data_IF_699813593050
#
_entry.id   IF_699813593050
#
_cell.length_a   1.000
_cell.length_b   1.000
_cell.length_c   1.000
_cell.angle_alpha   90.00
_cell.angle_beta   90.00
_cell.angle_gamma   90.00
#
_symmetry.space_group_name_H-M   'P 1'
#
loop_
_entity.id
_entity.type
_entity.pdbx_description
1 polymer ?
#
# COMPACT_ATOMS: atom_id res chain seq x y z
N UNK A 1 -37.90 3.04 37.80
CA UNK A 1 -36.71 2.58 38.17
C UNK A 1 -35.86 0.96 37.49
N UNK A 2 -35.31 1.86 36.45
CA UNK A 2 -34.34 0.81 35.82
C UNK A 2 -33.45 2.04 34.86
N UNK A 3 -31.90 2.25 35.77
CA UNK A 3 -31.15 2.73 35.02
C UNK A 3 -30.50 1.58 34.09
N UNK A 4 -30.40 2.23 32.33
CA UNK A 4 -29.91 1.51 31.40
C UNK A 4 -28.66 2.71 31.25
N UNK A 5 -27.56 2.46 31.73
CA UNK A 5 -26.38 2.69 31.38
C UNK A 5 -25.49 2.02 30.07
N UNK A 6 -25.59 2.96 28.84
CA UNK A 6 -24.64 2.92 28.00
C UNK A 6 -23.30 3.22 27.91
N UNK A 7 -22.97 2.42 27.88
CA UNK A 7 -21.17 2.29 28.01
C UNK A 7 -20.94 2.98 26.75
N UNK A 8 -20.82 4.27 26.27
CA UNK A 8 -19.95 4.64 24.87
C UNK A 8 -18.34 4.08 24.87
N UNK A 9 -18.35 2.97 24.65
CA UNK A 9 -16.75 2.76 24.51
C UNK A 9 -16.48 3.36 22.77
N UNK A 10 -16.33 4.75 22.65
CA UNK A 10 -15.77 5.27 21.13
C UNK A 10 -14.70 6.02 21.33
N UNK A 11 -13.06 5.31 21.39
CA UNK A 11 -12.17 5.84 21.55
C UNK A 11 -10.96 5.62 21.37
N UNK A 12 -11.25 4.41 20.40
CA UNK A 12 -9.51 3.92 19.84
C UNK A 12 -9.35 3.60 18.39
N UNK A 13 -10.15 4.36 17.48
CA UNK A 13 -10.13 4.09 16.09
C UNK A 13 -9.73 5.78 15.11
N UNK A 14 -9.46 6.23 15.75
CA UNK A 14 -9.05 7.69 15.53
C UNK A 14 -7.77 8.37 15.63
N UNK A 15 -6.78 7.51 16.42
CA UNK A 15 -5.14 7.88 16.53
C UNK A 15 -4.33 6.86 15.69
N UNK A 16 -4.72 5.99 14.85
CA UNK A 16 -4.09 5.56 13.57
C UNK A 16 -3.16 6.23 12.25
N UNK A 17 -5.02 7.44 12.58
CA UNK A 17 -4.48 8.01 11.26
C UNK A 17 -3.21 9.14 11.15
N UNK A 18 -3.10 10.09 11.86
CA UNK A 18 -2.83 11.20 12.27
C UNK A 18 -1.36 11.03 12.51
N UNK A 19 -0.36 10.07 12.70
CA UNK A 19 0.62 9.97 12.20
C UNK A 19 1.23 9.07 10.93
N UNK A 20 1.96 9.39 10.09
CA UNK A 20 2.18 9.43 8.51
C UNK A 20 3.30 7.85 9.24
N UNK A 21 3.49 7.47 10.05
CA UNK A 21 4.53 6.15 10.11
C UNK A 21 4.46 5.09 9.52
N UNK A 22 5.50 5.52 8.49
CA UNK A 22 6.24 4.12 8.24
C UNK A 22 6.94 3.25 9.03
N UNK A 23 6.17 3.03 10.24
CA UNK A 23 6.19 1.98 11.26
C UNK A 23 5.30 0.82 10.65
N UNK A 24 4.28 1.14 9.93
CA UNK A 24 3.56 -0.35 10.06
C UNK A 24 3.77 -1.23 8.59
N UNK A 25 4.64 -0.56 7.99
CA UNK A 25 5.52 -1.14 6.92
C UNK A 25 6.52 -2.10 7.38
N UNK A 26 7.70 -1.47 8.25
CA UNK A 26 8.56 -1.73 8.78
C UNK A 26 8.53 -2.66 9.89
N UNK A 27 7.18 -2.22 11.06
CA UNK A 27 6.65 -4.08 11.55
C UNK A 27 6.34 -4.70 10.64
N UNK A 28 5.90 -4.86 9.53
CA UNK A 28 5.44 -6.04 8.14
C UNK A 28 6.71 -6.52 7.89
N UNK A 29 7.72 -5.83 7.50
CA UNK A 29 9.00 -6.06 6.66
C UNK A 29 9.83 -6.71 8.09
N UNK A 30 9.53 -6.28 9.18
CA UNK A 30 10.57 -6.73 10.53
C UNK A 30 10.19 -8.14 10.79
N UNK A 31 8.71 -8.40 11.02
CA UNK A 31 8.05 -9.87 10.99
C UNK A 31 8.57 -10.79 10.11
N UNK A 32 8.86 -10.27 8.63
CA UNK A 32 8.78 -11.28 7.26
C UNK A 32 10.88 -11.50 7.60
N UNK A 33 11.51 -10.64 7.84
CA UNK A 33 13.10 -10.57 8.51
C UNK A 33 13.36 -11.43 9.67
N UNK A 34 12.59 -11.75 10.71
CA UNK A 34 13.10 -12.36 11.81
C UNK A 34 13.78 -14.04 11.60
N UNK A 35 14.70 -14.01 10.93
CA UNK A 35 15.65 -15.01 11.39
C UNK A 35 16.98 -14.69 10.45
N UNK A 36 18.10 -14.78 11.67
CA UNK A 36 19.75 -14.38 11.63
C UNK A 36 20.22 -13.26 11.91
N UNK A 37 20.41 -12.82 13.17
CA UNK A 37 21.49 -12.25 13.06
C UNK A 37 23.10 -12.56 13.01
N UNK A 38 23.31 -11.28 12.12
CA UNK A 38 25.16 -11.41 12.64
C UNK A 38 25.53 -10.01 12.69
N UNK A 39 25.90 -9.80 13.65
CA UNK A 39 26.79 -8.28 13.63
C UNK A 39 28.12 -8.27 12.73
N UNK A 40 28.12 -7.18 11.89
CA UNK A 40 29.46 -7.01 10.90
C UNK A 40 29.37 -5.45 11.48
N UNK A 41 30.39 -4.51 12.30
CA UNK A 41 30.76 -3.39 12.73
C UNK A 41 31.89 -3.40 10.74
N UNK A 42 31.28 -2.81 9.72
CA UNK A 42 32.63 -2.28 8.85
C UNK A 42 32.43 -0.48 9.09
N UNK A 43 33.63 -0.25 9.92
CA UNK A 43 34.17 0.86 9.90
C UNK A 43 33.66 1.75 8.96
N UNK A 44 33.42 3.17 9.06
CA UNK A 44 33.40 4.51 8.27
C UNK A 44 34.70 4.34 7.57
N UNK A 45 34.51 4.53 5.96
CA UNK A 45 35.41 5.10 5.03
C UNK A 45 35.06 5.96 4.35
N UNK A 46 35.60 7.61 5.15
CA UNK A 46 34.87 9.27 4.10
C UNK A 46 35.89 8.84 3.35
N UNK A 47 34.57 8.70 1.70
CA UNK A 47 34.88 9.25 0.65
C UNK A 47 33.70 10.26 -0.01
N UNK A 48 34.51 11.26 -0.30
CA UNK A 48 34.23 12.42 -0.69
C UNK A 48 32.58 12.53 -1.62
N UNK A 49 32.08 13.34 -1.14
CA UNK A 49 31.41 14.39 -1.91
C UNK A 49 31.64 14.20 -3.20
N UNK A 50 30.88 14.19 -4.11
CA UNK A 50 29.86 14.66 -5.30
C UNK A 50 28.69 14.72 -5.00
N UNK A 51 27.91 15.99 -5.46
CA UNK A 51 26.60 16.19 -4.88
C UNK A 51 25.76 15.69 -6.12
N UNK A 52 25.59 15.27 -5.76
CA UNK A 52 24.62 13.79 -7.01
C UNK A 52 23.16 13.65 -6.27
N UNK A 53 22.47 14.87 -6.17
CA UNK A 53 21.17 14.69 -5.97
C UNK A 53 20.79 13.16 -5.98
N UNK A 54 20.27 12.17 -5.35
CA UNK A 54 19.70 10.94 -5.66
C UNK A 54 18.48 11.26 -6.35
N UNK A 55 18.40 10.83 -7.86
CA UNK A 55 17.65 10.90 -8.71
C UNK A 55 16.35 10.12 -8.11
N UNK A 56 15.42 11.25 -7.95
CA UNK A 56 14.00 10.18 -7.30
C UNK A 56 13.67 9.42 -8.45
N UNK A 57 13.46 7.93 -7.25
CA UNK A 57 12.92 7.06 -8.30
C UNK A 57 11.71 7.10 -9.46
N UNK A 58 10.85 8.20 -9.00
CA UNK A 58 9.93 8.50 -9.32
C UNK A 58 9.70 9.87 -10.87
N UNK A 59 11.06 9.90 -10.80
CA UNK A 59 11.20 10.81 -12.19
C UNK A 59 11.26 9.90 -13.79
N UNK A 60 11.51 8.64 -13.26
CA UNK A 60 11.12 7.74 -14.60
C UNK A 60 10.22 6.71 -14.65
N UNK A 61 9.17 7.28 -13.54
CA UNK A 61 7.96 6.36 -13.64
C UNK A 61 6.79 7.66 -13.36
N UNK A 62 6.15 7.11 -14.72
CA UNK A 62 4.62 8.01 -15.09
C UNK A 62 4.29 7.91 -13.26
N UNK A 63 3.99 8.91 -13.27
CA UNK A 63 2.11 9.12 -12.56
C UNK A 63 1.66 8.70 -12.92
N UNK A 64 0.30 8.20 -12.03
CA UNK A 64 -0.77 7.50 -12.69
C UNK A 64 -0.41 6.38 -13.57
N UNK A 65 -0.40 5.29 -13.23
CA UNK A 65 0.37 3.50 -13.65
C UNK A 65 0.01 2.48 -12.46
N UNK A 66 -0.47 1.52 -13.47
CA UNK A 66 -0.20 0.51 -12.69
C UNK A 66 0.79 -0.61 -13.82
N UNK A 67 1.75 -1.29 -12.93
CA UNK A 67 3.00 -1.92 -13.93
C UNK A 67 3.65 -2.70 -12.64
N UNK A 68 4.20 -3.84 -13.28
CA UNK A 68 4.98 -4.86 -12.50
C UNK A 68 5.81 -3.97 -11.81
N UNK A 69 6.03 -4.87 -10.80
CA UNK A 69 7.57 -4.21 -9.75
C UNK A 69 8.97 -4.98 -10.14
N UNK A 70 9.00 -5.31 -11.20
CA UNK A 70 10.08 -6.30 -11.72
C UNK A 70 11.82 -5.43 -11.71
N UNK A 71 11.71 -4.34 -11.70
CA UNK A 71 12.77 -3.49 -11.53
C UNK A 71 12.73 -2.84 -10.24
N UNK A 72 11.95 -2.65 -9.34
CA UNK A 72 12.04 -2.13 -8.02
C UNK A 72 11.97 -3.14 -6.47
N UNK A 73 12.65 -2.81 -5.74
CA UNK A 73 12.59 -3.16 -4.79
C UNK A 73 11.15 -2.56 -3.45
N UNK A 74 10.50 -3.04 -2.84
CA UNK A 74 9.52 -2.58 -1.99
C UNK A 74 10.12 -1.45 -1.19
N UNK A 75 11.19 -1.96 -0.80
CA UNK A 75 11.67 -1.08 0.30
C UNK A 75 12.17 -0.11 -0.64
N UNK A 76 12.44 0.61 -1.73
CA UNK A 76 12.93 1.40 -2.58
C UNK A 76 11.78 2.14 -2.91
N UNK A 77 10.38 1.61 -2.81
CA UNK A 77 9.50 2.81 -3.43
C UNK A 77 8.74 2.91 -1.66
N UNK A 78 8.64 2.29 -0.95
CA UNK A 78 8.70 2.88 0.34
C UNK A 78 9.40 4.29 0.62
N UNK A 79 10.07 3.59 0.40
CA UNK A 79 11.11 5.23 0.80
C UNK A 79 10.83 6.49 0.16
N UNK A 80 11.29 5.96 -1.46
CA UNK A 80 10.77 7.20 -2.30
C UNK A 80 9.24 7.50 -1.78
N UNK A 81 8.15 7.18 -1.30
CA UNK A 81 6.75 7.30 -1.22
C UNK A 81 6.78 8.62 -0.04
N UNK A 82 7.55 7.73 0.93
CA UNK A 82 8.08 8.83 2.28
C UNK A 82 8.86 9.78 2.24
N UNK A 83 9.82 10.27 1.25
CA UNK A 83 10.11 11.23 0.89
C UNK A 83 9.99 11.98 0.23
N UNK A 84 8.78 11.57 -0.82
CA UNK A 84 7.96 12.90 -1.28
C UNK A 84 6.70 13.71 -0.54
N UNK A 85 6.39 12.74 0.65
CA UNK A 85 4.89 12.58 1.72
C UNK A 85 3.71 12.01 1.18
N UNK A 86 4.42 10.89 0.01
CA UNK A 86 3.49 10.40 -0.67
C UNK A 86 2.64 9.25 0.10
N UNK A 87 1.35 9.20 -0.11
CA UNK A 87 0.52 8.02 1.19
C UNK A 87 1.07 6.30 0.41
N UNK A 88 1.75 5.71 1.39
CA UNK A 88 2.26 4.28 0.93
C UNK A 88 1.06 3.05 1.71
N UNK A 89 0.87 2.34 0.53
CA UNK A 89 0.06 1.58 0.82
C UNK A 89 0.53 0.11 0.18
N UNK A 90 0.63 -1.26 1.19
CA UNK A 90 1.05 -2.48 0.67
C UNK A 90 0.26 -3.59 1.56
N UNK A 91 0.30 -4.45 0.42
CA UNK A 91 -0.55 -5.42 0.43
C UNK A 91 0.12 -7.00 0.01
N UNK A 92 0.33 -8.19 0.93
CA UNK A 92 0.76 -8.93 0.77
C UNK A 92 0.02 -10.10 0.73
N UNK A 93 -0.41 -10.85 -0.40
CA UNK A 93 -1.16 -11.06 -0.75
C UNK A 93 -0.53 -12.34 -1.12
N UNK A 94 0.49 -13.41 -0.56
CA UNK A 94 1.33 -14.77 -1.00
C UNK A 94 -0.03 -16.06 -0.24
N UNK A 95 -0.68 -15.76 0.78
CA UNK A 95 -1.36 -16.66 1.38
C UNK A 95 -2.89 -16.50 0.73
N UNK A 96 -3.21 -15.66 0.17
CA UNK A 96 -4.63 -15.61 -0.72
C UNK A 96 -4.95 -17.23 -1.78
N UNK A 97 -5.97 -17.52 -1.72
CA UNK A 97 -5.81 -18.36 -3.34
C UNK A 97 -7.37 -18.27 -3.76
N UNK A 98 -8.37 -17.26 -3.19
CA UNK A 98 -9.46 -16.95 -4.34
C UNK A 98 -9.31 -15.24 -4.27
N UNK A 99 -10.21 -15.24 -5.12
CA UNK A 99 -10.14 -13.61 -5.42
C UNK A 99 -11.01 -12.68 -3.75
N UNK A 100 -11.82 -13.91 -3.22
CA UNK A 100 -12.47 -12.99 -1.85
C UNK A 100 -11.03 -13.01 -0.96
N UNK A 101 -9.95 -13.63 -0.91
CA UNK A 101 -9.11 -13.75 0.24
C UNK A 101 -8.51 -12.34 -0.27
N UNK A 102 -8.13 -12.02 -1.55
CA UNK A 102 -7.36 -11.04 -2.28
C UNK A 102 -7.92 -9.93 -1.46
N UNK A 103 -9.50 -9.34 -1.86
CA UNK A 103 -9.56 -8.16 -1.61
C UNK A 103 -9.73 -8.05 -0.01
N UNK A 104 -10.03 -9.02 0.84
CA UNK A 104 -9.83 -9.09 2.04
C UNK A 104 -8.60 -9.12 2.52
N UNK A 105 -7.66 -9.28 1.92
CA UNK A 105 -6.40 -9.31 2.40
C UNK A 105 -6.05 -7.82 2.18
N UNK A 106 -6.34 -7.41 0.58
CA UNK A 106 -6.42 -5.60 0.95
C UNK A 106 -7.06 -4.66 1.48
N UNK A 107 -8.32 -4.81 1.83
CA UNK A 107 -8.93 -4.26 2.86
C UNK A 107 -8.07 -4.16 4.05
N UNK A 108 -8.16 -5.30 4.62
CA UNK A 108 -7.55 -5.36 5.98
C UNK A 108 -5.75 -4.47 5.50
N UNK A 109 -5.14 -4.85 4.94
CA UNK A 109 -3.85 -3.89 4.81
C UNK A 109 -3.88 -2.63 4.15
N UNK A 110 -5.18 -2.31 3.68
CA UNK A 110 -5.66 -0.20 3.91
C UNK A 110 -6.27 -0.19 4.64
N UNK A 111 -7.03 -0.88 5.82
CA UNK A 111 -7.69 -0.37 6.45
C UNK A 111 -8.76 0.53 5.96
N UNK A 112 -9.68 -0.84 5.13
CA UNK A 112 -11.05 -0.37 4.28
C UNK A 112 -11.94 -0.75 5.48
N UNK A 113 -13.17 -0.19 5.25
CA UNK A 113 -14.57 -0.01 6.62
C UNK A 113 -14.81 -1.03 6.40
N UNK A 114 -15.03 -1.70 7.84
CA UNK A 114 -15.93 -2.86 7.91
C UNK A 114 -17.04 -3.46 6.93
N UNK A 115 -17.41 -2.34 6.69
CA UNK A 115 -18.76 -2.73 5.71
C UNK A 115 -18.17 -2.93 4.44
N UNK A 116 -16.97 -3.23 4.31
CA UNK A 116 -16.61 -3.64 2.12
C UNK A 116 -17.03 -4.44 1.74
N UNK A 117 -17.76 -4.31 0.83
CA UNK A 117 -18.47 -5.36 0.16
C UNK A 117 -17.97 -6.58 -0.36
N UNK A 118 -16.42 -6.72 -0.68
CA UNK A 118 -15.51 -7.84 -1.15
C UNK A 118 -15.93 -8.26 -2.56
N UNK A 119 -16.11 -7.04 -3.18
CA UNK A 119 -16.21 -6.53 -4.72
C UNK A 119 -15.41 -6.01 -5.65
N UNK A 120 -15.38 -5.49 -6.70
CA UNK A 120 -14.55 -4.56 -7.39
C UNK A 120 -15.32 -3.41 -7.37
N UNK A 121 -16.43 -3.36 -7.76
CA UNK A 121 -17.45 -1.91 -7.50
C UNK A 121 -16.90 -1.52 -5.49
N UNK A 122 -16.89 -2.05 -4.79
CA UNK A 122 -16.24 -1.90 -3.65
C UNK A 122 -14.90 -1.19 -3.24
N UNK A 123 -14.06 -1.87 -3.99
CA UNK A 123 -12.57 -1.77 -4.43
C UNK A 123 -12.62 -0.71 -4.98
N UNK A 124 -13.19 -0.12 -5.99
CA UNK A 124 -12.94 1.25 -6.75
C UNK A 124 -13.74 2.33 -5.58
N UNK A 125 -14.33 2.20 -4.90
CA UNK A 125 -15.15 3.27 -4.24
C UNK A 125 -14.06 3.67 -3.27
N UNK A 126 -13.34 2.64 -2.48
CA UNK A 126 -12.44 2.42 -1.48
C UNK A 126 -11.48 3.55 -2.26
N UNK A 127 -10.85 2.83 -3.10
CA UNK A 127 -9.60 3.30 -3.75
C UNK A 127 -9.84 4.85 -4.31
N UNK A 128 -10.77 5.38 -4.31
CA UNK A 128 -11.41 7.02 -5.41
C UNK A 128 -11.71 7.85 -3.94
N UNK A 129 -11.87 7.41 -2.32
CA UNK A 129 -12.13 7.42 -1.53
C UNK A 129 -10.81 7.95 -0.61
N UNK A 130 -10.09 6.80 -0.91
CA UNK A 130 -9.17 7.49 0.01
C UNK A 130 -8.25 8.94 0.74
N UNK A 131 -8.49 9.75 0.09
CA UNK A 131 -8.73 11.53 0.67
C UNK A 131 -9.65 11.45 1.61
N UNK A 132 -10.93 10.83 2.08
CA UNK A 132 -11.44 11.26 3.13
C UNK A 132 -10.82 10.06 4.28
N UNK A 133 -10.09 9.25 4.12
CA UNK A 133 -9.16 8.92 5.16
C UNK A 133 -7.95 9.49 5.67
N UNK A 134 -7.35 9.40 4.52
CA UNK A 134 -5.57 9.82 4.54
C UNK A 134 -5.76 11.40 4.94
N UNK A 135 -6.75 12.51 4.42
CA UNK A 135 -6.44 13.47 4.09
C UNK A 135 -5.93 13.58 2.63
N UNK A 136 -5.64 15.14 2.54
CA UNK A 136 -5.82 15.75 1.19
C UNK A 136 -3.89 15.09 1.26
N UNK A 137 -3.33 14.17 -0.09
CA UNK A 137 -1.98 13.68 -0.28
C UNK A 137 -1.75 14.21 -1.36
N UNK A 138 -0.39 14.17 -1.38
CA UNK A 138 0.62 15.12 -2.86
C UNK A 138 0.00 13.46 -3.91
N UNK A 139 0.13 12.57 -3.25
CA UNK A 139 0.34 11.13 -4.39
C UNK A 139 -0.05 10.16 -3.06
N UNK A 140 -0.56 8.97 -3.92
CA UNK A 140 -0.66 7.43 -3.41
C UNK A 140 0.29 6.22 -4.09
N UNK A 141 1.30 5.64 -3.21
CA UNK A 141 2.19 4.57 -4.12
C UNK A 141 1.53 3.04 -3.24
N UNK A 142 1.05 2.21 -4.21
CA UNK A 142 0.25 0.95 -3.79
C UNK A 142 1.51 0.27 -4.38
N UNK A 143 1.29 -1.15 -3.48
CA UNK A 143 2.65 -2.32 -3.77
C UNK A 143 1.30 -3.32 -3.48
N UNK A 144 0.87 -3.96 -4.44
CA UNK A 144 0.33 -5.47 -4.39
C UNK A 144 1.38 -6.58 -4.31
N UNK A 145 1.61 -7.34 -3.59
CA UNK A 145 3.16 -8.55 -3.33
C UNK A 145 2.30 -9.56 -3.45
N UNK A 146 2.87 -10.31 -4.90
CA UNK A 146 2.77 -11.99 -4.77
C UNK A 146 0.98 -12.24 -5.00
N UNK A 147 0.52 -11.22 -5.93
CA UNK A 147 -0.82 -11.90 -5.94
C UNK A 147 -1.21 -13.31 -6.52
N UNK A 148 -1.85 -13.92 -5.87
CA UNK A 148 -1.68 -15.55 -6.24
C UNK A 148 -2.46 -15.91 -8.21
N UNK A 149 -1.65 -17.08 -7.97
CA UNK A 149 -1.58 -17.78 -9.23
C UNK A 149 -2.42 -18.95 -9.39
N UNK A 150 -3.41 -19.16 -9.17
CA UNK A 150 -4.36 -19.94 -8.31
C UNK A 150 -5.80 -19.95 -9.36
N UNK A 151 -6.40 -21.31 -9.36
CA UNK A 151 -7.43 -21.47 -10.01
C UNK A 151 -8.90 -21.10 -9.79
N UNK A 152 -8.92 -20.42 -8.12
CA UNK A 152 -9.59 -19.89 -7.75
C UNK A 152 -9.82 -18.17 -7.79
N UNK A 153 -8.19 -17.62 -8.44
CA UNK A 153 -8.47 -16.57 -8.89
C UNK A 153 -7.77 -16.71 -10.36
N UNK A 154 -8.20 -16.88 -11.43
CA UNK A 154 -8.13 -16.98 -12.72
C UNK A 154 -7.46 -15.88 -13.02
N UNK A 155 -6.59 -15.96 -15.12
CA UNK A 155 -6.12 -14.71 -15.75
C UNK A 155 -7.29 -13.65 -15.44
N UNK A 156 -8.51 -13.86 -15.85
CA UNK A 156 -9.33 -13.14 -16.11
C UNK A 156 -9.98 -12.66 -14.56
N UNK A 157 -9.77 -13.06 -13.17
CA UNK A 157 -10.14 -12.50 -12.06
C UNK A 157 -8.66 -11.52 -11.57
N UNK A 158 -7.86 -11.78 -11.87
CA UNK A 158 -6.57 -10.73 -12.51
C UNK A 158 -6.57 -9.72 -12.81
N UNK A 159 -6.95 -9.95 -13.76
CA UNK A 159 -6.65 -8.35 -15.14
C UNK A 159 -7.74 -7.62 -14.83
N UNK A 160 -9.12 -8.27 -14.08
CA UNK A 160 -9.92 -7.32 -13.72
C UNK A 160 -9.64 -6.89 -12.44
N UNK A 161 -9.09 -7.12 -11.30
CA UNK A 161 -8.51 -6.74 -10.33
C UNK A 161 -8.15 -5.49 -10.93
N UNK A 162 -6.71 -5.35 -11.80
CA UNK A 162 -5.60 -4.57 -12.33
C UNK A 162 -6.73 -3.50 -12.92
N UNK A 163 -7.50 -3.57 -13.77
CA UNK A 163 -8.08 -2.57 -14.69
C UNK A 163 -9.09 -1.96 -13.54
N UNK A 164 -9.22 -2.41 -12.06
CA UNK A 164 -9.81 -1.31 -11.14
C UNK A 164 -8.89 -0.25 -10.75
N UNK A 165 -7.44 -0.88 -10.50
CA UNK A 165 -6.65 0.15 -10.14
C UNK A 165 -6.26 0.77 -11.28
N UNK A 166 -6.03 0.93 -12.62
CA UNK A 166 -6.12 1.61 -13.28
C UNK A 166 -7.27 2.58 -13.63
N UNK A 167 -8.50 2.11 -13.31
CA UNK A 167 -9.62 2.89 -13.68
C UNK A 167 -9.49 4.55 -12.39
N UNK A 168 -9.35 3.64 -11.31
CA UNK A 168 -8.47 4.52 -10.04
C UNK A 168 -7.37 5.01 -10.37
N UNK A 169 -6.39 4.75 -11.05
CA UNK A 169 -5.39 5.71 -11.43
C UNK A 169 -5.93 6.54 -12.36
N UNK A 170 -6.75 6.60 -13.52
CA UNK A 170 -7.54 7.81 -14.01
C UNK A 170 -8.33 8.43 -13.61
N UNK A 171 -9.21 8.56 -12.47
CA UNK A 171 -9.81 9.41 -11.39
C UNK A 171 -8.98 10.11 -10.74
N UNK A 172 -7.70 9.80 -10.20
CA UNK A 172 -6.97 10.60 -9.52
C UNK A 172 -6.24 11.40 -10.66
N UNK A 173 -5.56 11.24 -11.43
CA UNK A 173 -5.24 11.34 -13.08
C UNK A 173 -6.14 12.99 -12.97
N UNK A 174 -6.89 13.20 -12.97
CA UNK A 174 -8.20 14.07 -13.05
C UNK A 174 -8.43 14.71 -12.15
N UNK A 175 -8.03 14.17 -11.37
CA UNK A 175 -7.66 15.61 -10.00
C UNK A 175 -5.64 15.96 -9.91
N UNK A 176 -4.95 15.53 -10.95
CA UNK A 176 -3.66 15.83 -10.66
C UNK A 176 -2.99 15.17 -9.14
N UNK A 177 -3.72 14.25 -8.99
CA UNK A 177 -2.93 13.36 -7.88
C UNK A 177 -2.09 12.11 -8.26
N UNK A 178 -0.93 12.11 -7.80
CA UNK A 178 -0.07 10.95 -8.89
C UNK A 178 -0.60 9.68 -7.90
N UNK A 179 -0.76 8.46 -8.37
CA UNK A 179 -1.28 7.17 -8.01
C UNK A 179 -0.79 6.35 -8.92
N UNK A 180 0.58 5.44 -8.09
CA UNK A 180 1.33 4.70 -8.65
C UNK A 180 0.91 3.10 -7.73
N UNK A 181 0.72 2.17 -9.02
CA UNK A 181 0.33 0.44 -8.71
C UNK A 181 1.28 -0.01 -9.20
N UNK A 182 2.32 -1.17 -8.20
CA UNK A 182 3.06 -1.96 -8.65
C UNK A 182 2.66 -3.43 -8.35
N UNK A 183 3.08 -3.93 -8.64
CA UNK A 183 2.45 -5.39 -8.07
C UNK A 183 2.92 -6.54 -8.91
N UNK A 184 3.56 -7.62 -7.92
CA UNK A 184 3.88 -9.04 -8.16
C UNK A 184 3.11 -10.08 -8.23
N UNK A 185 2.93 -11.22 -9.52
CA UNK A 185 2.32 -12.33 -9.23
C UNK A 185 3.38 -13.13 -8.23
N UNK A 186 2.56 -14.45 -7.70
CA UNK A 186 3.33 -15.86 -7.12
C UNK A 186 3.90 -16.59 -7.52
#
# INVERSE_FOLDING_TARGET
MSDNVYAHDSGVATDFFAAGDGNLFQRVMKMRAGGQGRDNQIEASTVLSSNEEPMSLFKTVRPNIVQSIRAFRVQDLADEANQLGQHFLYAYCANAQSKQEVLETIATSFLFPKHFGKNYDALYDCLTDLVQKAGSQPGFVIVLEQLPVAQKFDKEGRETLLDVFREAAEFWAERKVAFRVFYSFA
#
